data_IF_436606082932
#
_entry.id   IF_436606082932
#
_cell.length_a   1.000
_cell.length_b   1.000
_cell.length_c   1.000
_cell.angle_alpha   90.00
_cell.angle_beta   90.00
_cell.angle_gamma   90.00
#
_symmetry.space_group_name_H-M   'P 1'
#
loop_
_entity.id
_entity.type
_entity.pdbx_description
1 polymer ?
#
# COMPACT_ATOMS: atom_id res chain seq x y z
N UNK A 1 -28.47 -2.51 -22.93
CA UNK A 1 -29.07 -1.28 -22.28
C UNK A 1 -28.08 -1.55 -21.04
N UNK A 2 -27.11 -0.77 -20.20
CA UNK A 2 -26.23 -1.03 -19.39
C UNK A 2 -26.76 -0.89 -18.16
N UNK A 3 -26.53 -2.06 -17.61
CA UNK A 3 -27.12 -2.48 -16.15
C UNK A 3 -26.37 -1.61 -15.13
N UNK A 4 -27.43 -0.56 -14.59
CA UNK A 4 -26.74 0.39 -13.59
C UNK A 4 -27.02 -0.55 -12.01
N UNK A 5 -25.41 -0.54 -11.97
CA UNK A 5 -25.06 -1.31 -10.56
C UNK A 5 -25.97 -0.32 -9.30
N UNK A 6 -25.99 -0.30 -8.02
CA UNK A 6 -26.71 0.33 -7.32
C UNK A 6 -26.19 -0.19 -5.91
N UNK A 7 -24.98 0.93 -5.15
CA UNK A 7 -24.28 0.92 -3.79
C UNK A 7 -24.72 1.75 -2.91
N UNK A 8 -24.53 2.06 -1.14
CA UNK A 8 -24.21 3.10 -0.84
C UNK A 8 -23.07 3.49 -0.40
N UNK A 9 -22.08 3.28 -0.70
CA UNK A 9 -20.31 3.32 -0.50
C UNK A 9 -19.77 2.70 -1.87
N UNK A 10 -19.15 3.72 -2.54
CA UNK A 10 -18.34 2.96 -3.35
C UNK A 10 -16.71 3.48 -2.71
N UNK A 11 -16.11 2.46 -2.62
CA UNK A 11 -14.39 2.91 -2.25
C UNK A 11 -13.99 2.40 -3.31
N UNK A 12 -12.97 3.34 -3.95
CA UNK A 12 -12.03 3.16 -5.13
C UNK A 12 -10.97 3.05 -4.55
N UNK A 13 -9.67 1.92 -4.84
CA UNK A 13 -8.30 1.08 -4.72
C UNK A 13 -8.74 0.13 -3.32
N UNK A 14 -7.98 -0.33 -2.79
CA UNK A 14 -8.04 -1.72 -1.91
C UNK A 14 -6.94 -1.44 -1.25
N UNK A 15 -5.91 -0.47 -1.05
CA UNK A 15 -4.75 -0.27 -0.28
C UNK A 15 -5.11 -0.27 1.00
N UNK A 16 -4.01 0.58 1.53
CA UNK A 16 -4.06 0.86 3.04
C UNK A 16 -5.19 2.02 3.54
N UNK A 17 -5.43 3.13 2.56
CA UNK A 17 -6.86 3.38 2.87
C UNK A 17 -7.95 2.51 2.54
N UNK A 18 -7.95 2.95 1.47
CA UNK A 18 -9.58 1.80 0.62
C UNK A 18 -9.83 0.38 1.60
N UNK A 19 -9.04 -0.40 2.02
CA UNK A 19 -8.83 -1.61 2.91
C UNK A 19 -9.20 -1.50 4.08
N UNK A 20 -8.95 -0.61 4.84
CA UNK A 20 -8.54 -0.04 6.25
C UNK A 20 -10.29 0.67 6.36
N UNK A 21 -11.16 1.74 5.70
CA UNK A 21 -11.80 2.26 5.39
C UNK A 21 -13.26 1.34 5.17
N UNK A 22 -13.36 -0.02 4.28
CA UNK A 22 -13.79 -0.65 3.97
C UNK A 22 -14.05 -1.54 5.09
N UNK A 23 -12.95 -2.35 6.03
CA UNK A 23 -13.48 -2.73 7.43
C UNK A 23 -14.10 -2.21 8.60
N UNK A 24 -13.25 -0.77 8.56
CA UNK A 24 -14.45 0.39 9.22
C UNK A 24 -16.16 0.24 9.02
N UNK A 25 -16.38 0.03 7.71
CA UNK A 25 -17.32 -0.23 7.71
C UNK A 25 -18.39 -1.22 7.47
N UNK A 26 -17.81 -2.22 7.58
CA UNK A 26 -18.08 -3.65 7.51
C UNK A 26 -19.08 -4.19 8.31
N UNK A 27 -19.56 -3.49 9.69
CA UNK A 27 -20.46 -3.78 10.17
C UNK A 27 -21.47 -3.17 10.17
N UNK A 28 -21.59 -2.39 9.09
CA UNK A 28 -22.77 -1.65 9.16
C UNK A 28 -23.35 -2.53 7.41
N UNK A 29 -23.00 -3.46 7.39
CA UNK A 29 -23.21 -4.42 6.50
C UNK A 29 -24.60 -5.27 6.53
N UNK A 30 -24.22 -5.81 8.64
CA UNK A 30 -25.48 -6.24 9.03
C UNK A 30 -26.54 -5.45 9.17
N UNK A 31 -26.73 -4.24 9.19
CA UNK A 31 -27.98 -2.90 9.25
C UNK A 31 -28.28 -2.80 7.43
N UNK A 32 -27.70 -3.61 6.82
CA UNK A 32 -27.90 -3.44 5.17
C UNK A 32 -27.31 -2.58 4.05
N UNK A 33 -26.10 -1.66 4.91
CA UNK A 33 -25.16 -0.85 4.33
C UNK A 33 -24.68 -1.98 3.49
N UNK A 34 -24.75 -1.62 1.74
CA UNK A 34 -24.05 -2.02 0.64
C UNK A 34 -22.60 -1.16 0.27
N UNK A 35 -21.68 -1.53 0.41
CA UNK A 35 -20.32 -1.63 0.28
C UNK A 35 -19.43 -1.88 -1.01
N UNK A 36 -19.03 -1.38 -1.85
CA UNK A 36 -18.26 -2.06 -2.63
C UNK A 36 -16.93 -1.50 -3.02
N UNK A 37 -15.88 -2.33 -2.91
CA UNK A 37 -14.26 -1.67 -2.94
C UNK A 37 -13.91 -2.27 -4.32
N UNK A 38 -14.04 -1.58 -5.65
CA UNK A 38 -13.55 -1.22 -6.59
C UNK A 38 -11.67 -1.46 -6.86
N UNK A 39 -10.84 -2.22 -7.66
CA UNK A 39 -9.54 -2.67 -7.43
C UNK A 39 -9.20 -2.55 -8.53
N UNK A 40 -8.14 -2.08 -9.15
CA UNK A 40 -7.80 -2.24 -11.06
C UNK A 40 -7.39 -3.51 -10.60
N UNK A 41 -6.22 -3.69 -10.23
CA UNK A 41 -5.40 -4.72 -10.07
C UNK A 41 -6.27 -6.16 -9.53
N UNK A 42 -4.91 -7.38 -10.04
CA UNK A 42 -5.66 -8.37 -9.93
C UNK A 42 -5.83 -8.76 -8.43
N UNK A 43 -6.30 -9.82 -7.82
CA UNK A 43 -6.09 -10.58 -6.72
C UNK A 43 -5.22 -11.92 -6.62
N UNK A 44 -4.37 -12.12 -6.40
CA UNK A 44 -3.28 -13.16 -6.18
C UNK A 44 -3.91 -13.99 -5.11
N UNK A 45 -3.70 -15.89 -5.35
CA UNK A 45 -3.53 -16.66 -4.57
C UNK A 45 -2.32 -17.03 -3.97
N UNK A 46 -2.18 -17.52 -2.87
CA UNK A 46 -0.80 -17.71 -1.65
C UNK A 46 -0.06 -18.21 -2.75
N UNK A 47 -0.46 -19.45 -3.66
CA UNK A 47 0.82 -20.08 -4.05
C UNK A 47 1.51 -19.57 -5.62
N UNK A 48 1.04 -18.55 -6.20
CA UNK A 48 1.19 -17.69 -7.09
C UNK A 48 2.41 -16.45 -6.88
N UNK A 49 2.37 -16.34 -5.61
CA UNK A 49 3.77 -15.59 -5.18
C UNK A 49 5.36 -16.56 -5.21
N UNK A 50 5.44 -16.67 -6.51
CA UNK A 50 6.92 -17.57 -6.55
C UNK A 50 8.14 -16.73 -6.50
N UNK A 51 7.55 -15.59 -6.40
CA UNK A 51 9.47 -14.46 -5.88
C UNK A 51 10.04 -14.63 -6.94
N UNK A 52 9.71 -14.66 -8.14
CA UNK A 52 11.06 -14.28 -9.41
C UNK A 52 10.02 -13.20 -9.84
N UNK A 53 11.06 -11.81 -10.29
CA UNK A 53 10.54 -10.61 -10.51
C UNK A 53 10.01 -10.26 -11.41
N UNK A 54 10.51 -11.02 -12.94
CA UNK A 54 10.11 -11.19 -14.00
C UNK A 54 8.40 -11.86 -13.89
N UNK A 55 8.06 -12.25 -12.98
CA UNK A 55 6.62 -12.83 -13.03
C UNK A 55 5.56 -12.15 -12.00
N UNK A 56 6.39 -11.37 -10.74
CA UNK A 56 5.89 -10.63 -9.51
C UNK A 56 5.81 -9.56 -9.96
N UNK A 57 6.62 -8.72 -10.65
CA UNK A 57 6.64 -7.22 -10.91
C UNK A 57 5.52 -7.17 -11.70
N UNK A 58 5.30 -7.21 -12.78
CA UNK A 58 4.26 -6.96 -13.56
C UNK A 58 2.42 -7.30 -12.73
N UNK A 59 3.20 -8.20 -12.16
CA UNK A 59 1.14 -8.84 -11.63
C UNK A 59 1.25 -7.57 -10.27
N UNK A 60 2.27 -7.45 -9.76
CA UNK A 60 1.90 -6.49 -8.62
C UNK A 60 1.85 -4.96 -8.26
N UNK A 61 2.86 -4.58 -9.51
CA UNK A 61 2.85 -2.89 -9.14
C UNK A 61 1.87 -2.37 -10.82
N UNK A 62 1.73 -0.82 -10.68
CA UNK A 62 1.80 -0.29 -11.73
C UNK A 62 2.72 -0.24 -12.83
N UNK A 63 2.73 -0.44 -13.96
CA UNK A 63 3.66 -0.59 -15.00
C UNK A 63 5.03 -1.32 -14.89
N UNK A 64 4.59 -2.47 -14.08
CA UNK A 64 5.81 -3.69 -13.68
C UNK A 64 6.79 -2.94 -12.83
N UNK A 65 6.13 -1.89 -11.89
CA UNK A 65 7.59 -0.93 -11.06
C UNK A 65 8.56 0.19 -11.62
N UNK A 66 7.84 0.35 -12.75
CA UNK A 66 8.85 0.97 -14.18
C UNK A 66 8.01 2.69 -14.23
N UNK A 67 6.86 2.67 -13.78
CA UNK A 67 6.00 3.99 -13.39
C UNK A 67 7.03 5.26 -13.86
N UNK A 68 7.51 5.48 -15.01
CA UNK A 68 8.43 7.30 -14.84
C UNK A 68 7.60 8.24 -14.42
N UNK A 69 8.58 9.59 -13.77
CA UNK A 69 7.78 11.03 -14.54
C UNK A 69 7.82 11.53 -15.74
N UNK A 70 7.49 12.72 -15.85
CA UNK A 70 7.46 12.86 -17.52
C UNK A 70 8.18 13.43 -18.05
N UNK A 71 9.61 14.12 -16.91
CA UNK A 71 11.19 14.32 -17.30
C UNK A 71 11.88 13.15 -17.29
N UNK A 72 11.24 11.73 -16.84
CA UNK A 72 12.14 11.08 -16.89
C UNK A 72 13.47 10.41 -15.51
N UNK A 73 13.04 11.54 -14.68
CA UNK A 73 14.09 11.60 -13.66
C UNK A 73 13.72 10.93 -12.46
N UNK A 74 12.63 9.93 -12.40
CA UNK A 74 12.57 9.24 -11.12
C UNK A 74 11.22 8.16 -11.34
N UNK A 75 11.49 7.00 -11.02
CA UNK A 75 10.52 5.84 -11.32
C UNK A 75 10.24 6.19 -9.89
N UNK A 76 8.74 5.87 -10.23
CA UNK A 76 7.76 5.58 -8.92
C UNK A 76 7.76 4.29 -8.74
N UNK A 77 7.36 3.64 -7.92
CA UNK A 77 6.78 2.26 -7.20
C UNK A 77 5.64 2.11 -6.52
N UNK A 78 4.32 1.59 -6.99
CA UNK A 78 3.24 1.53 -6.34
C UNK A 78 2.38 0.26 -6.55
N UNK A 79 1.93 -0.22 -5.74
CA UNK A 79 0.90 -1.52 -5.87
C UNK A 79 -0.41 -1.66 -6.50
N UNK A 80 -0.84 -2.36 -7.87
CA UNK A 80 -1.76 -2.56 -8.65
C UNK A 80 -2.08 -3.99 -8.66
N UNK A 81 -2.98 -4.27 -7.24
CA UNK A 81 -3.16 -5.11 -7.04
C UNK A 81 -4.25 -5.73 -5.62
N UNK A 82 -5.10 -6.66 -5.67
CA UNK A 82 -5.63 -6.24 -4.37
C UNK A 82 -5.02 -6.29 -2.62
N UNK A 83 -4.77 -5.32 -2.19
CA UNK A 83 -4.56 -4.90 -0.82
C UNK A 83 -3.30 -3.74 -1.66
N UNK A 84 -3.42 -3.24 -2.69
CA UNK A 84 -2.39 -2.34 -3.06
C UNK A 84 -0.80 -1.97 -2.86
N UNK A 85 -0.36 -0.85 -2.17
CA UNK A 85 0.96 -1.17 -1.88
C UNK A 85 1.62 -2.11 -0.98
N UNK A 86 0.45 -2.09 0.56
CA UNK A 86 0.80 -3.27 1.43
C UNK A 86 0.96 -4.78 1.30
N UNK A 87 0.76 -4.73 -0.39
CA UNK A 87 1.37 -6.21 -0.96
C UNK A 87 2.83 -6.16 -1.00
N UNK A 88 3.56 -4.98 -1.04
CA UNK A 88 4.50 -5.14 -1.64
C UNK A 88 5.81 -4.34 -1.10
N UNK A 89 5.30 -3.45 0.07
CA UNK A 89 6.41 -2.27 1.05
C UNK A 89 7.40 -4.16 1.82
N UNK A 90 8.24 -3.23 2.64
CA UNK A 90 8.61 -4.40 3.73
C UNK A 90 7.87 -4.89 5.02
N UNK A 91 7.07 -3.67 5.40
CA UNK A 91 6.08 -3.95 6.40
C UNK A 91 6.55 -3.00 7.66
N UNK A 92 7.44 -1.96 7.29
CA UNK A 92 7.80 -0.98 8.03
C UNK A 92 6.52 -0.26 8.35
N UNK A 93 6.52 0.16 10.10
CA UNK A 93 4.99 0.74 10.58
C UNK A 93 5.31 1.08 11.72
N UNK A 94 5.41 2.60 11.54
CA UNK A 94 5.88 3.55 12.55
C UNK A 94 4.61 4.65 12.59
N UNK A 95 4.46 5.26 13.90
CA UNK A 95 4.07 6.17 14.21
C UNK A 95 5.01 7.59 13.69
N UNK A 96 3.86 8.46 12.76
CA UNK A 96 4.53 9.54 12.68
C UNK A 96 5.27 10.52 13.55
N UNK A 97 6.29 11.39 13.57
CA UNK A 97 6.99 11.71 14.60
C UNK A 97 6.11 13.27 14.72
N UNK A 98 5.89 13.55 16.15
CA UNK A 98 5.02 14.57 16.08
C UNK A 98 5.44 15.89 15.67
N UNK A 99 6.54 16.22 15.40
CA UNK A 99 7.34 17.29 14.68
C UNK A 99 6.77 17.17 13.20
N UNK A 100 6.61 16.07 12.70
CA UNK A 100 6.17 16.68 10.98
C UNK A 100 4.63 16.22 11.12
N UNK A 101 4.09 15.68 12.00
CA UNK A 101 2.28 15.75 11.89
C UNK A 101 1.97 17.54 12.24
N UNK A 102 2.93 18.07 13.35
CA UNK A 102 2.54 19.52 13.54
C UNK A 102 3.14 20.81 12.32
N UNK A 103 3.91 20.30 11.44
CA UNK A 103 4.04 20.73 10.28
C UNK A 103 3.37 20.88 9.10
N UNK A 104 2.06 19.57 9.40
CA UNK A 104 1.34 19.76 8.26
C UNK A 104 0.57 21.24 8.24
N UNK A 105 0.34 21.23 9.65
CA UNK A 105 -0.86 22.85 9.35
C UNK A 105 -2.18 22.63 9.41
N UNK A 106 -2.48 21.72 9.58
CA UNK A 106 -4.38 21.13 9.36
C UNK A 106 -4.73 21.46 10.67
N UNK A 107 -5.61 22.26 10.61
CA UNK A 107 -6.58 22.74 11.76
C UNK A 107 -7.22 21.75 12.35
N UNK A 108 -7.31 21.17 13.48
CA UNK A 108 -7.88 20.21 14.23
C UNK A 108 -7.32 18.53 14.11
N UNK A 109 -6.47 18.68 13.49
CA UNK A 109 -5.65 17.53 13.24
C UNK A 109 -4.39 17.84 14.14
N UNK A 110 -4.24 16.60 15.30
CA UNK A 110 -3.54 16.89 16.88
C UNK A 110 -2.68 14.82 17.09
N UNK A 111 -1.16 15.42 17.00
CA UNK A 111 -0.88 14.31 16.95
C UNK A 111 -1.16 13.38 17.93
N UNK A 112 -1.59 13.66 18.78
CA UNK A 112 -2.31 12.37 20.05
C UNK A 112 -3.07 11.23 19.24
N UNK A 113 -4.24 12.29 18.64
CA UNK A 113 -5.42 11.34 17.93
C UNK A 113 -4.89 10.57 17.08
N UNK A 114 -3.88 11.32 15.92
CA UNK A 114 -3.28 10.46 15.07
C UNK A 114 -2.21 9.22 15.70
N UNK A 115 -1.75 9.35 16.93
CA UNK A 115 -1.43 8.26 16.98
C UNK A 115 -2.05 6.78 18.01
N UNK A 116 -3.47 7.51 18.55
CA UNK A 116 -4.48 6.66 19.52
C UNK A 116 -5.11 5.69 18.26
N UNK A 117 -5.24 6.33 16.90
CA UNK A 117 -5.75 6.02 15.78
C UNK A 117 -4.77 4.48 15.15
N UNK A 118 -3.47 5.29 14.92
CA UNK A 118 -2.50 4.29 14.23
C UNK A 118 -2.23 3.27 14.91
N UNK A 119 -2.26 3.59 17.10
CA UNK A 119 -2.14 2.17 17.50
C UNK A 119 -2.79 0.89 17.45
N UNK A 120 -4.27 1.61 16.96
CA UNK A 120 -5.65 0.34 16.54
C UNK A 120 -4.91 -0.20 15.42
N UNK A 121 -4.55 0.32 14.00
CA UNK A 121 -3.92 -0.37 13.03
C UNK A 121 -2.62 -1.22 13.47
N UNK A 122 -1.70 -0.54 14.44
CA UNK A 122 -0.48 -1.46 14.56
C UNK A 122 -0.70 -2.92 15.22
N UNK A 123 -1.93 -2.90 16.59
CA UNK A 123 -2.73 -3.57 16.98
C UNK A 123 -3.06 -5.00 15.96
N UNK A 124 -3.90 -4.72 15.29
CA UNK A 124 -4.91 -5.34 14.23
C UNK A 124 -3.31 -6.26 13.43
N UNK A 125 -2.61 -5.65 12.95
CA UNK A 125 -1.51 -5.56 11.71
C UNK A 125 -0.58 -6.35 12.34
N UNK A 126 -0.51 -6.27 14.11
CA UNK A 126 0.83 -7.72 14.45
C UNK A 126 1.73 -6.75 14.40
N UNK A 127 1.50 -5.34 14.95
CA UNK A 127 3.21 -4.85 14.52
C UNK A 127 3.92 -5.12 15.99
N UNK A 128 4.96 -4.91 15.48
CA UNK A 128 5.99 -5.84 16.66
C UNK A 128 7.69 -5.75 16.35
N UNK A 129 8.67 -5.49 17.29
CA UNK A 129 10.06 -5.79 16.96
C UNK A 129 10.97 -7.22 16.63
N UNK A 130 11.48 -7.02 15.51
CA UNK A 130 12.16 -7.86 15.50
C UNK A 130 12.96 -8.99 16.13
N UNK A 131 12.90 -10.18 16.79
CA UNK A 131 13.68 -10.63 17.90
C UNK A 131 15.39 -10.50 17.55
N UNK A 132 16.52 -10.22 18.09
CA UNK A 132 17.68 -10.45 17.83
C UNK A 132 18.28 -11.57 16.86
N UNK A 133 17.44 -12.68 16.99
CA UNK A 133 18.20 -13.85 16.35
C UNK A 133 17.48 -13.84 14.81
N UNK A 134 16.80 -13.04 14.02
CA UNK A 134 16.01 -13.21 13.22
C UNK A 134 16.72 -11.85 12.39
N UNK A 135 17.79 -11.27 12.83
CA UNK A 135 18.57 -9.30 11.83
C UNK A 135 19.48 -10.47 11.32
N UNK A 136 19.68 -9.94 10.50
CA UNK A 136 20.58 -10.47 9.17
C UNK A 136 21.61 -9.56 9.11
N UNK A 137 22.56 -10.67 8.94
CA UNK A 137 24.26 -9.31 8.46
C UNK A 137 24.25 -7.82 8.15
N UNK A 138 23.53 -7.94 7.26
CA UNK A 138 22.75 -6.39 6.52
C UNK A 138 22.35 -5.33 7.49
N UNK A 139 21.56 -6.00 8.18
CA UNK A 139 20.95 -5.12 8.87
C UNK A 139 21.59 -4.75 10.47
N UNK A 140 22.41 -5.88 10.69
CA UNK A 140 23.60 -6.01 12.00
C UNK A 140 24.23 -5.28 11.83
N UNK A 141 25.25 -5.16 10.74
CA UNK A 141 26.40 -4.56 9.69
C UNK A 141 25.92 -3.00 10.22
N UNK A 142 24.79 -2.63 9.45
CA UNK A 142 24.02 -1.15 9.74
C UNK A 142 24.36 -0.51 10.97
N UNK A 143 23.93 -1.04 11.48
CA UNK A 143 23.57 -0.90 13.29
C UNK A 143 25.31 -0.17 13.92
N UNK A 144 25.86 -1.63 13.60
CA UNK A 144 27.41 -1.52 14.03
C UNK A 144 28.32 -0.12 13.69
N UNK A 145 28.13 -0.02 12.04
CA UNK A 145 28.54 1.07 11.29
C UNK A 145 27.91 2.15 11.73
N UNK A 146 27.04 2.39 12.49
CA UNK A 146 26.13 3.79 12.69
C UNK A 146 26.68 4.05 14.22
N UNK A 147 26.96 3.36 14.95
CA UNK A 147 27.60 2.96 16.34
C UNK A 147 29.01 3.33 16.23
N UNK A 148 29.86 3.14 15.22
CA UNK A 148 31.13 3.31 15.04
C UNK A 148 31.17 4.61 14.94
N UNK A 149 30.64 4.76 14.34
CA UNK A 149 30.74 6.26 14.18
C UNK A 149 30.07 7.78 14.89
N UNK A 150 29.26 7.26 15.81
CA UNK A 150 28.66 8.10 17.32
C UNK A 150 27.34 8.37 16.94
N UNK A 151 26.51 7.08 15.89
CA UNK A 151 24.92 7.29 15.74
C UNK A 151 24.88 5.83 16.54
N UNK A 152 22.85 6.58 17.06
CA UNK A 152 22.64 5.03 17.33
C UNK A 152 21.14 4.80 16.48
N UNK A 153 21.32 3.87 15.79
CA UNK A 153 20.15 3.41 14.59
C UNK A 153 19.17 2.92 15.93
N UNK A 154 17.98 3.19 15.05
CA UNK A 154 16.01 2.81 15.58
C UNK A 154 15.50 1.53 14.73
N UNK A 155 15.29 0.35 15.40
CA UNK A 155 14.73 -0.62 14.56
C UNK A 155 13.21 0.06 14.56
N UNK A 156 13.19 -0.88 13.25
CA UNK A 156 11.64 -0.83 12.48
C UNK A 156 10.62 -1.26 13.39
N UNK A 157 9.46 -1.10 13.90
CA UNK A 157 8.23 -1.74 13.99
C UNK A 157 7.92 -2.50 13.16
N UNK A 158 7.48 -4.00 12.54
CA UNK A 158 6.95 -4.51 11.46
C UNK A 158 5.97 -4.97 11.83
N UNK A 159 5.19 -5.47 10.32
CA UNK A 159 3.70 -6.26 10.63
C UNK A 159 3.75 -7.68 9.71
N UNK A 160 5.06 -8.00 10.17
CA UNK A 160 5.01 -9.66 10.00
C UNK A 160 3.83 -10.73 10.76
N UNK A 161 3.58 -11.90 10.44
CA UNK A 161 3.53 -13.08 11.20
C UNK A 161 4.17 -14.34 10.38
N UNK A 162 4.68 -15.13 10.78
CA UNK A 162 5.69 -16.43 11.08
C UNK A 162 6.60 -16.09 9.22
N UNK A 163 7.10 -14.76 9.58
CA UNK A 163 8.54 -14.97 8.88
C UNK A 163 9.21 -16.02 8.34
N UNK A 164 9.25 -16.14 7.29
CA UNK A 164 10.65 -17.35 6.90
C UNK A 164 11.91 -16.84 6.69
N UNK A 165 12.11 -15.13 6.87
CA UNK A 165 13.30 -14.37 5.93
C UNK A 165 13.54 -14.27 4.27
N UNK A 166 12.28 -14.71 3.83
CA UNK A 166 12.58 -14.97 2.51
C UNK A 166 13.33 -13.81 1.28
N UNK A 167 13.60 -12.52 2.17
CA UNK A 167 13.90 -11.57 1.76
C UNK A 167 13.50 -10.35 0.54
N UNK A 168 12.30 -11.20 0.25
CA UNK A 168 11.14 -10.67 -1.37
C UNK A 168 10.03 -10.32 -0.87
N UNK A 169 10.40 -9.27 -0.17
CA UNK A 169 9.20 -7.93 0.61
C UNK A 169 8.72 -7.67 -0.82
N UNK A 170 9.23 -6.20 -1.67
CA UNK A 170 9.40 -5.85 -2.70
C UNK A 170 8.25 -6.90 -3.99
N UNK A 171 8.62 -8.36 -3.74
CA UNK A 171 7.82 -9.17 -4.68
C UNK A 171 6.77 -9.73 -4.57
N UNK A 172 6.27 -9.01 -3.20
CA UNK A 172 5.19 -10.03 -2.48
C UNK A 172 5.64 -10.96 -1.61
N UNK A 173 5.01 -11.31 -0.63
CA UNK A 173 5.80 -12.48 0.37
C UNK A 173 5.57 -13.84 0.27
N UNK A 174 6.21 -14.56 -0.49
CA UNK A 174 5.87 -16.11 -0.85
C UNK A 174 5.33 -17.17 0.14
N UNK A 175 5.70 -16.55 1.89
CA UNK A 175 5.13 -17.54 2.54
C UNK A 175 3.83 -16.46 3.02
N UNK A 176 3.39 -15.53 2.79
CA UNK A 176 2.34 -15.33 3.03
C UNK A 176 1.99 -14.60 4.80
N UNK A 177 3.31 -14.31 5.32
CA UNK A 177 3.82 -13.70 6.08
C UNK A 177 2.98 -12.42 6.62
N UNK A 178 3.43 -11.36 5.50
CA UNK A 178 2.91 -9.81 5.78
C UNK A 178 1.79 -9.95 6.06
N UNK A 179 1.23 -9.23 6.49
CA UNK A 179 0.49 -8.38 7.54
C UNK A 179 -0.35 -7.34 6.41
N UNK A 180 -0.44 -7.31 5.30
CA UNK A 180 -0.50 -6.05 4.94
C UNK A 180 -2.50 -5.83 4.57
N UNK A 181 -2.84 -5.19 3.90
CA UNK A 181 -4.81 -5.07 3.86
C UNK A 181 -5.02 -6.71 3.13
N UNK A 182 -4.36 -6.77 1.93
CA UNK A 182 -5.09 -8.03 1.74
C UNK A 182 -4.94 -9.41 2.19
N UNK A 183 -4.63 -9.39 3.64
CA UNK A 183 -4.31 -10.25 4.81
C UNK A 183 -5.25 -9.99 5.49
N UNK A 184 -4.96 -8.78 6.51
CA UNK A 184 -5.86 -8.66 7.24
C UNK A 184 -7.28 -7.64 7.50
N UNK A 185 -7.69 -6.41 6.82
CA UNK A 185 -8.65 -5.84 6.81
C UNK A 185 -9.92 -6.02 5.93
N UNK A 186 -9.31 -6.37 4.34
CA UNK A 186 -10.21 -6.89 3.40
C UNK A 186 -10.31 -7.99 3.45
N UNK A 187 -9.99 -8.88 4.10
CA UNK A 187 -10.68 -10.32 4.06
C UNK A 187 -11.81 -10.28 5.21
N UNK A 188 -11.01 -9.50 6.25
CA UNK A 188 -12.37 -9.40 7.68
C UNK A 188 -13.40 -8.53 7.20
N UNK A 189 -13.35 -7.43 6.14
CA UNK A 189 -14.59 -6.79 5.52
C UNK A 189 -15.19 -7.41 4.45
N UNK A 190 -14.69 -8.49 3.67
CA UNK A 190 -15.13 -9.84 3.01
C UNK A 190 -16.19 -10.74 3.85
N UNK A 191 -15.73 -11.12 4.63
CA UNK A 191 -16.92 -12.00 5.54
C UNK A 191 -18.03 -11.35 6.04
N UNK A 192 -17.87 -9.85 6.30
CA UNK A 192 -19.35 -9.49 7.02
C UNK A 192 -20.51 -8.77 5.54
N UNK A 193 -19.30 -9.22 4.35
CA UNK A 193 -20.54 -9.16 3.12
C UNK A 193 -20.11 -7.77 2.16
N UNK A 194 -18.71 -7.19 2.73
CA UNK A 194 -18.20 -6.03 2.04
C UNK A 194 -17.74 -6.64 0.67
N UNK A 195 -18.06 -6.10 -0.84
CA UNK A 195 -17.85 -7.04 -1.83
C UNK A 195 -16.47 -6.26 -2.80
N UNK A 196 -15.63 -7.21 -2.85
CA UNK A 196 -14.43 -6.31 -3.79
C UNK A 196 -14.91 -6.72 -5.44
N UNK A 197 -14.61 -5.86 -6.14
CA UNK A 197 -14.43 -6.30 -7.67
C UNK A 197 -12.98 -5.98 -8.30
N UNK A 198 -12.24 -6.96 -8.46
CA UNK A 198 -11.03 -6.38 -9.06
C UNK A 198 -10.83 -6.61 -10.37
N UNK A 199 -9.54 -6.08 -11.16
CA UNK A 199 -9.37 -6.23 -12.58
C UNK A 199 -10.61 -4.50 -13.01
N UNK A 200 -11.45 -4.18 -11.66
CA UNK A 200 -11.91 -3.33 -12.01
C UNK A 200 -11.10 -1.52 -12.18
N UNK A 201 -11.27 -0.84 -13.07
CA UNK A 201 -10.70 0.37 -12.80
C UNK A 201 -11.81 1.52 -12.76
N UNK A 202 -11.48 2.17 -12.12
CA UNK A 202 -13.14 3.78 -12.43
C UNK A 202 -12.10 4.65 -13.01
N UNK A 203 -12.62 5.10 -14.25
CA UNK A 203 -12.62 5.86 -15.30
C UNK A 203 -12.78 7.07 -14.87
N UNK A 204 -14.04 7.22 -14.98
CA UNK A 204 -13.92 8.56 -14.17
C UNK A 204 -15.53 8.98 -12.78
N UNK A 205 -15.53 9.81 -12.30
CA UNK A 205 -16.78 9.97 -11.82
C UNK A 205 -17.26 11.01 -11.78
N UNK A 206 -18.93 11.29 -12.08
CA UNK A 206 -19.58 12.23 -12.49
C UNK A 206 -20.73 12.07 -11.05
N UNK A 207 -20.98 13.43 -10.45
CA UNK A 207 -21.72 13.25 -9.20
C UNK A 207 -21.50 12.23 -8.15
N UNK A 208 -22.82 11.32 -7.89
CA UNK A 208 -23.13 10.11 -7.55
C UNK A 208 -22.54 8.85 -8.54
N UNK A 209 -22.04 9.08 -9.44
CA UNK A 209 -22.12 7.91 -10.30
C UNK A 209 -20.11 7.57 -10.77
N UNK A 210 -19.71 6.74 -10.90
CA UNK A 210 -18.80 5.84 -11.39
C UNK A 210 -19.17 5.34 -12.72
N UNK A 211 -18.24 5.96 -13.82
CA UNK A 211 -17.97 4.82 -15.09
C UNK A 211 -16.61 3.77 -14.51
N UNK A 212 -17.15 2.61 -14.95
CA UNK A 212 -16.27 1.50 -14.07
C UNK A 212 -15.98 0.54 -15.34
N UNK A 213 -14.40 0.02 -15.77
CA UNK A 213 -14.10 -0.56 -16.37
C UNK A 213 -13.38 -1.71 -15.59
N UNK A 214 -14.08 -3.39 -15.74
CA UNK A 214 -13.67 -4.66 -15.45
C UNK A 214 -12.90 -5.16 -17.10
N UNK A 215 -12.21 -5.46 -16.72
CA UNK A 215 -10.65 -6.16 -17.44
C UNK A 215 -10.71 -7.68 -17.29
N UNK A 216 -10.80 -8.26 -18.64
CA UNK A 216 -10.64 -9.96 -18.55
C UNK A 216 -9.11 -10.01 -18.24
N UNK A 217 -9.20 -11.41 -17.27
CA UNK A 217 -7.68 -12.20 -16.77
C UNK A 217 -7.19 -12.49 -18.46
N UNK A 218 -6.05 -11.79 -18.11
CA UNK A 218 -5.10 -12.35 -19.62
C UNK A 218 -4.93 -13.83 -19.32
N UNK A 219 -4.45 -14.61 -20.31
CA UNK A 219 -4.56 -16.08 -20.50
C UNK A 219 -2.95 -16.04 -19.57
N UNK A 220 -1.70 -15.75 -19.83
CA UNK A 220 -0.84 -15.58 -18.64
C UNK A 220 -0.37 -14.94 -18.01
N UNK A 221 -1.85 -14.63 -17.55
CA UNK A 221 -1.42 -13.28 -16.31
C UNK A 221 -1.81 -14.37 -14.92
N UNK A 222 -0.98 -13.56 -13.64
CA UNK A 222 -1.41 -14.39 -12.67
C UNK A 222 -2.70 -13.16 -11.84
N UNK A 223 -3.29 -14.16 -10.88
CA UNK A 223 -4.57 -13.41 -10.00
C UNK A 223 -5.71 -14.23 -10.49
N UNK A 224 -6.47 -14.11 -9.59
CA UNK A 224 -8.30 -14.34 -10.32
C UNK A 224 -8.84 -13.26 -11.58
N UNK A 225 -9.76 -14.20 -12.33
CA UNK A 225 -10.55 -13.81 -12.82
C UNK A 225 -11.45 -12.92 -12.16
N UNK A 226 -11.87 -11.74 -12.48
CA UNK A 226 -12.69 -10.98 -11.94
C UNK A 226 -14.29 -11.67 -11.71
N UNK A 227 -14.84 -11.20 -10.49
CA UNK A 227 -16.45 -11.53 -10.13
C UNK A 227 -17.19 -10.78 -11.00
N UNK A 228 -17.16 -9.86 -11.74
CA UNK A 228 -17.70 -9.15 -12.82
C UNK A 228 -17.49 -9.46 -14.44
N UNK A 229 -18.15 -10.09 -15.54
CA UNK A 229 -18.05 -9.77 -16.34
C UNK A 229 -17.16 -8.57 -16.85
N UNK A 230 -16.14 -9.15 -18.31
CA UNK A 230 -15.58 -7.91 -19.12
C UNK A 230 -16.63 -6.80 -19.07
N UNK A 231 -16.46 -5.64 -19.19
CA UNK A 231 -16.92 -5.06 -19.88
C UNK A 231 -17.02 -3.47 -19.14
N UNK A 232 -17.91 -2.27 -19.34
CA UNK A 232 -17.94 -1.19 -18.73
C UNK A 232 -19.41 -0.62 -18.09
N UNK A 233 -19.61 -0.03 -16.75
CA UNK A 233 -20.75 -0.59 -15.93
C UNK A 233 -20.69 1.02 -15.27
N UNK A 234 -21.83 0.71 -15.14
CA UNK A 234 -22.58 2.84 -14.87
C UNK A 234 -22.89 2.27 -13.28
N UNK A 235 -22.07 2.85 -12.25
CA UNK A 235 -22.28 2.55 -10.63
C UNK A 235 -22.52 3.93 -10.08
N UNK A 236 -24.15 3.24 -9.82
CA UNK A 236 -24.58 4.78 -8.74
C UNK A 236 -24.15 4.46 -7.16
N UNK A 237 -23.57 5.43 -6.43
CA UNK A 237 -23.26 5.51 -5.08
C UNK A 237 -23.47 6.46 -4.42
N UNK A 238 -24.24 6.48 -2.67
CA UNK A 238 -24.42 7.85 -2.15
C UNK A 238 -23.28 8.28 -1.75
N UNK A 239 -21.73 7.72 -1.54
CA UNK A 239 -21.32 7.98 -0.67
C UNK A 239 -20.13 7.66 -1.89
N UNK A 240 -19.04 8.42 -2.33
CA UNK A 240 -17.76 7.50 -2.99
C UNK A 240 -16.34 8.24 -2.53
N UNK A 241 -15.63 6.95 -2.05
CA UNK A 241 -14.43 7.11 -1.52
C UNK A 241 -13.11 7.04 -2.43
N UNK A 242 -12.12 7.58 -2.62
CA UNK A 242 -11.51 8.05 -3.32
C UNK A 242 -10.40 7.48 -2.61
N UNK A 243 -9.45 6.12 -2.77
CA UNK A 243 -8.32 5.55 -2.22
C UNK A 243 -7.79 5.11 -3.19
N UNK A 244 -7.59 5.56 -4.28
CA UNK A 244 -6.52 4.82 -5.20
C UNK A 244 -5.31 5.00 -5.15
N UNK A 245 -4.32 5.53 -3.98
CA UNK A 245 -3.14 6.19 -4.19
C UNK A 245 -3.14 7.89 -4.17
N UNK A 246 -1.96 8.43 -3.98
CA UNK A 246 -1.51 9.60 -3.86
C UNK A 246 -2.00 9.84 -5.52
N UNK A 247 -1.34 9.02 -6.54
CA UNK A 247 -1.02 9.37 -8.28
C UNK A 247 -2.94 9.05 -8.81
N UNK A 248 -2.92 7.68 -8.72
CA UNK A 248 -4.30 7.05 -9.07
C UNK A 248 -5.41 7.78 -8.39
N UNK A 249 -5.67 8.35 -7.45
CA UNK A 249 -6.92 9.25 -7.07
C UNK A 249 -6.63 10.72 -7.50
N UNK A 250 -5.37 11.41 -7.54
CA UNK A 250 -5.55 12.54 -8.09
C UNK A 250 -5.32 12.42 -10.02
N UNK A 251 -5.56 11.37 -10.82
CA UNK A 251 -5.18 11.34 -11.91
C UNK A 251 -6.73 11.25 -11.93
N UNK A 252 -7.81 10.29 -11.56
CA UNK A 252 -9.23 10.01 -11.34
C UNK A 252 -10.05 11.10 -11.45
N UNK A 253 -9.46 12.08 -10.28
CA UNK A 253 -10.12 13.45 -9.98
C UNK A 253 -10.06 14.63 -11.16
N UNK A 254 -9.01 14.32 -11.67
CA UNK A 254 -8.83 15.61 -12.49
C UNK A 254 -9.33 15.17 -14.03
N UNK A 255 -9.37 13.96 -14.71
CA UNK A 255 -10.02 13.44 -15.34
C UNK A 255 -11.61 13.35 -15.38
N UNK A 256 -12.00 13.48 -13.93
CA UNK A 256 -13.07 14.38 -13.86
C UNK A 256 -13.73 15.43 -13.50
N UNK A 257 -12.70 15.98 -14.17
CA UNK A 257 -12.91 17.54 -14.03
C UNK A 257 -13.45 18.16 -13.20
N UNK A 258 -13.10 17.60 -12.03
CA UNK A 258 -13.42 18.35 -10.40
C UNK A 258 -12.13 19.41 -10.11
N UNK A 259 -10.67 19.49 -11.03
CA UNK A 259 -10.08 20.69 -11.32
C UNK A 259 -10.48 22.08 -10.77
N UNK A 260 -12.07 22.42 -11.65
CA UNK A 260 -12.62 23.06 -11.35
C UNK A 260 -12.95 24.00 -10.21
N UNK A 261 -13.01 22.77 -9.09
CA UNK A 261 -14.19 23.09 -7.91
C UNK A 261 -12.43 23.21 -6.83
N UNK A 262 -11.27 22.18 -7.38
CA UNK A 262 -10.77 21.83 -6.79
C UNK A 262 -9.06 22.73 -7.22
N UNK A 263 -8.81 23.64 -6.62
CA UNK A 263 -7.80 24.53 -7.16
C UNK A 263 -6.25 23.68 -6.70
N UNK A 264 -6.48 23.10 -5.67
CA UNK A 264 -5.02 22.34 -5.01
C UNK A 264 -5.25 21.16 -5.86
N UNK A 265 -6.07 20.48 -6.80
CA UNK A 265 -5.67 19.19 -7.01
C UNK A 265 -4.77 19.39 -8.59
N UNK A 266 -3.71 17.97 -8.34
CA UNK A 266 -3.10 17.58 -9.06
C UNK A 266 -1.65 18.38 -8.32
N UNK A 267 -1.73 19.30 -7.52
CA UNK A 267 -0.58 19.66 -6.60
C UNK A 267 -0.12 19.35 -5.65
N UNK A 268 1.52 20.06 -5.01
CA UNK A 268 1.81 19.20 -3.98
C UNK A 268 1.95 18.15 -3.36
N UNK A 269 2.27 16.88 -4.83
CA UNK A 269 3.18 15.68 -4.65
C UNK A 269 4.46 16.06 -3.88
N UNK A 270 4.09 14.87 -3.09
CA UNK A 270 5.27 14.76 -1.90
C UNK A 270 5.41 13.50 -2.08
N UNK A 271 7.01 13.10 -1.71
CA UNK A 271 7.54 11.36 -1.82
C UNK A 271 9.07 11.40 -1.10
N UNK A 272 9.02 10.47 -0.86
CA UNK A 272 10.47 9.72 0.03
C UNK A 272 11.57 9.20 -1.64
N UNK A 273 12.12 10.53 -1.80
CA UNK A 273 13.14 10.07 -3.29
C UNK A 273 14.13 9.03 -2.48
N UNK A 274 14.27 7.87 -2.93
CA UNK A 274 15.71 6.62 -2.35
C UNK A 274 16.28 6.88 -3.46
N UNK A 275 17.51 7.15 -2.57
CA UNK A 275 18.69 6.27 -3.36
C UNK A 275 18.86 4.78 -2.53
N UNK A 276 19.74 4.07 -3.05
CA UNK A 276 20.52 2.76 -2.89
C UNK A 276 21.91 2.88 -2.96
N UNK A 277 22.56 2.93 -1.52
CA UNK A 277 23.53 2.70 -1.42
C UNK A 277 23.96 1.18 -0.67
N UNK A 278 25.26 0.89 -1.51
CA UNK A 278 26.51 -0.39 -0.91
C UNK A 278 27.62 -0.48 -0.83
N UNK A 279 27.66 -1.00 0.19
CA UNK A 279 28.60 -1.57 0.84
C UNK A 279 29.10 -3.07 0.45
N UNK A 280 30.34 -2.77 0.57
CA UNK A 280 31.47 -3.99 0.68
C UNK A 280 32.26 -4.56 1.54
N UNK A 281 32.06 -5.77 1.79
CA UNK A 281 32.27 -5.69 3.05
C UNK A 281 33.56 -7.05 2.52
N UNK A 282 34.67 -7.20 3.62
CA UNK A 282 35.93 -7.96 3.80
C UNK A 282 35.80 -9.33 3.88
N UNK A 283 34.09 -9.77 4.02
CA UNK A 283 34.31 -11.10 4.63
C UNK A 283 32.50 -11.22 3.58
N UNK A 284 31.79 -12.58 3.67
CA UNK A 284 30.76 -12.82 2.88
C UNK A 284 30.03 -12.20 4.06
N UNK A 285 28.81 -11.92 3.56
CA UNK A 285 27.36 -11.19 4.51
C UNK A 285 26.39 -11.73 4.31
N UNK A 286 25.33 -12.03 4.92
CA UNK A 286 23.96 -12.19 4.73
C UNK A 286 23.14 -10.81 4.12
N UNK A 287 22.50 -10.81 2.85
CA UNK A 287 22.10 -10.30 2.53
C UNK A 287 20.72 -10.31 1.65
N UNK A 288 20.64 -11.44 1.69
CA UNK A 288 19.65 -11.95 0.59
C UNK A 288 18.63 -13.49 1.81
N UNK A 289 18.50 -13.06 2.73
CA UNK A 289 18.25 -13.78 4.07
C UNK A 289 17.19 -12.86 5.19
N UNK A 290 16.04 -13.04 5.28
CA UNK A 290 15.98 -12.17 6.67
C UNK A 290 15.48 -11.22 5.90
N UNK A 291 14.70 -10.00 7.11
CA UNK A 291 13.94 -9.27 7.00
C UNK A 291 14.84 -8.30 6.53
N UNK A 292 14.55 -7.58 4.91
CA UNK A 292 15.53 -6.83 4.21
C UNK A 292 15.27 -5.30 5.02
N UNK A 293 14.38 -4.24 5.52
CA UNK A 293 14.70 -3.50 5.87
C UNK A 293 14.27 -2.85 7.54
N UNK A 294 14.84 -3.65 8.88
CA UNK A 294 14.97 -3.74 10.04
C UNK A 294 15.14 -2.54 10.77
N UNK A 295 16.19 -1.35 9.95
CA UNK A 295 16.67 -0.67 11.56
C UNK A 295 16.84 0.64 10.41
N UNK A 296 16.81 2.21 10.75
CA UNK A 296 17.07 3.26 10.48
C UNK A 296 17.59 3.82 11.60
N UNK A 297 18.41 5.42 10.82
CA UNK A 297 18.88 6.20 11.51
C UNK A 297 18.07 7.72 11.29
N UNK A 298 17.43 7.91 11.86
CA UNK A 298 16.56 9.49 11.56
C UNK A 298 17.61 10.68 11.63
N UNK A 299 18.20 11.23 10.27
CA UNK A 299 18.56 13.01 10.40
C UNK A 299 17.95 13.63 9.58
N UNK A 300 16.76 13.58 9.76
CA UNK A 300 16.24 14.30 8.67
C UNK A 300 15.86 16.14 8.76
N UNK A 301 15.99 16.16 10.46
CA UNK A 301 15.65 17.74 10.81
C UNK A 301 17.14 18.48 10.82
N UNK A 302 18.35 17.38 10.94
CA UNK A 302 20.02 17.95 10.65
C UNK A 302 20.15 17.75 9.59
N UNK A 303 20.52 17.06 8.84
CA UNK A 303 20.85 16.66 7.25
C UNK A 303 20.19 16.04 5.98
N UNK A 304 18.89 16.39 6.39
CA UNK A 304 17.85 16.66 5.37
C UNK A 304 17.73 14.98 4.87
N UNK A 305 18.47 14.01 5.40
CA UNK A 305 18.09 12.40 5.59
C UNK A 305 17.40 11.76 6.31
N UNK A 306 17.52 10.29 6.11
CA UNK A 306 17.03 9.04 6.51
C UNK A 306 17.83 7.91 6.23
N UNK A 307 18.99 7.21 6.72
CA UNK A 307 19.03 6.08 6.52
C UNK A 307 18.40 4.81 6.80
N UNK A 308 18.34 4.47 5.56
CA UNK A 308 17.50 3.01 6.34
C UNK A 308 18.05 1.61 5.54
N UNK A 309 18.02 0.33 6.20
CA UNK A 309 18.18 -0.85 5.48
C UNK A 309 17.34 -1.49 4.49
#
# INVERSE_FOLDING_TARGET
MSDTFRCDVAIIGSGAGGGTVAAELAPLVADGLRVIVFEQGPRLRDDEFDGGELTMAPALYEDGGGFLTADGTMTLAFGRVYGGSTVVYTGTSLIAPERVIRSWRVPGLVASDLAERSAKYMRQNNVHMLPPEEINDNNRLFVEGCRAVGYEAEQFPINVRGCLGSSLCNLGCPNAAKQGTHRVQLPAAEKQGVKVVTRAEVLRIDQRRLRVRVTEKPPSGKGEPSAWAPGEYDVEARVIIAAGGSIGTSALLLRSGLASRLPRLGHGFTCHPAFILVAEHAQPITNWVGHPKSFFLDRAEEEGFVLET
#
